data_IF_384530727957
#
_entry.id   IF_384530727957
#
_cell.length_a   1.000
_cell.length_b   1.000
_cell.length_c   1.000
_cell.angle_alpha   90.00
_cell.angle_beta   90.00
_cell.angle_gamma   90.00
#
_symmetry.space_group_name_H-M   'P 1'
#
loop_
_entity.id
_entity.type
_entity.pdbx_description
1 polymer ?
#
# COMPACT_ATOMS: atom_id res chain seq x y z
N UNK A 1 -31.22 -22.52 42.48
CA UNK A 1 -29.77 -23.21 41.91
C UNK A 1 -29.55 -22.60 40.70
N UNK A 2 -30.12 -21.46 40.18
CA UNK A 2 -29.60 -20.56 38.95
C UNK A 2 -28.02 -19.51 39.11
N UNK A 3 -28.07 -18.77 40.23
CA UNK A 3 -27.32 -18.23 40.26
C UNK A 3 -25.48 -18.18 39.74
N UNK A 4 -25.71 -19.48 40.25
CA UNK A 4 -23.83 -19.83 40.01
C UNK A 4 -23.60 -20.39 38.42
N UNK A 5 -24.49 -20.56 37.85
CA UNK A 5 -24.03 -20.51 36.35
C UNK A 5 -24.11 -19.75 35.61
N UNK A 6 -24.55 -18.13 35.73
CA UNK A 6 -24.51 -17.03 35.20
C UNK A 6 -23.03 -16.16 35.73
N UNK A 7 -23.02 -17.05 37.02
CA UNK A 7 -21.63 -16.36 37.60
C UNK A 7 -20.18 -17.35 36.65
N UNK A 8 -20.33 -18.31 36.98
CA UNK A 8 -19.04 -18.89 35.85
C UNK A 8 -19.16 -18.91 34.62
N UNK A 9 -20.36 -18.34 34.18
CA UNK A 9 -19.77 -17.94 32.43
C UNK A 9 -19.66 -16.60 32.11
N UNK A 10 -19.66 -15.81 33.36
CA UNK A 10 -18.95 -14.21 33.35
C UNK A 10 -17.26 -14.33 33.93
N UNK A 11 -16.97 -15.69 34.76
CA UNK A 11 -15.71 -15.71 34.91
C UNK A 11 -14.36 -16.98 33.70
N UNK A 12 -15.84 -17.14 32.39
CA UNK A 12 -14.81 -17.54 31.35
C UNK A 12 -15.00 -17.06 29.75
N UNK A 13 -15.38 -15.37 30.07
CA UNK A 13 -13.98 -15.18 29.28
C UNK A 13 -11.99 -15.30 29.30
N UNK A 14 -12.28 -16.67 28.25
CA UNK A 14 -10.75 -16.94 27.98
C UNK A 14 -10.29 -15.33 27.27
N UNK A 15 -9.92 -14.31 27.71
CA UNK A 15 -9.72 -13.22 27.09
C UNK A 15 -7.94 -14.03 26.40
N UNK A 16 -7.73 -14.05 25.19
CA UNK A 16 -6.77 -14.59 24.62
C UNK A 16 -5.21 -13.94 25.48
N UNK A 17 -4.28 -14.93 25.46
CA UNK A 17 -2.81 -14.73 25.93
C UNK A 17 -2.20 -13.07 24.93
N UNK A 18 -1.60 -12.25 25.75
CA UNK A 18 -1.49 -10.76 24.59
C UNK A 18 -0.06 -11.92 23.77
N UNK A 19 0.62 -12.86 23.99
CA UNK A 19 1.64 -13.71 22.83
C UNK A 19 0.35 -13.67 22.10
N UNK A 20 -0.56 -14.22 21.86
CA UNK A 20 -1.35 -15.38 21.20
C UNK A 20 -1.52 -14.30 20.05
N UNK A 21 -2.15 -12.59 20.26
CA UNK A 21 -2.12 -11.70 19.53
C UNK A 21 -1.06 -11.10 18.93
N UNK A 22 0.17 -11.33 19.72
CA UNK A 22 1.51 -10.74 18.61
C UNK A 22 1.53 -11.73 18.07
N UNK A 23 1.81 -13.03 18.10
CA UNK A 23 1.59 -14.03 16.73
C UNK A 23 0.79 -13.78 15.63
N UNK A 24 -0.67 -13.53 15.83
CA UNK A 24 -1.56 -13.41 14.88
C UNK A 24 -1.27 -12.31 14.67
N UNK A 25 -0.70 -10.66 14.78
CA UNK A 25 -0.35 -9.79 14.27
C UNK A 25 0.79 -9.97 13.47
N UNK A 26 2.08 -10.61 13.71
CA UNK A 26 3.24 -10.97 12.79
C UNK A 26 2.94 -12.19 11.89
N UNK A 27 2.00 -12.53 12.03
CA UNK A 27 1.33 -13.50 10.78
C UNK A 27 0.73 -12.59 9.86
N UNK A 28 -0.27 -11.98 10.15
CA UNK A 28 -0.70 -10.79 8.96
C UNK A 28 0.19 -10.52 8.70
N UNK A 29 1.09 -9.35 9.27
CA UNK A 29 2.11 -8.58 8.51
C UNK A 29 2.84 -9.48 7.67
N UNK A 30 3.63 -10.49 7.78
CA UNK A 30 4.03 -11.32 6.91
C UNK A 30 3.51 -11.59 5.52
N UNK A 31 2.53 -12.03 6.17
CA UNK A 31 1.39 -11.93 4.68
C UNK A 31 1.15 -11.00 4.13
N UNK A 32 0.80 -9.53 4.09
CA UNK A 32 1.13 -8.61 4.02
C UNK A 32 2.24 -7.86 2.98
N UNK A 33 3.52 -8.74 3.93
CA UNK A 33 4.83 -8.36 2.85
C UNK A 33 5.19 -9.29 1.40
N UNK A 34 4.38 -10.44 1.96
CA UNK A 34 4.55 -11.43 0.75
C UNK A 34 4.20 -10.71 -0.15
N UNK A 35 2.89 -10.46 -0.11
CA UNK A 35 1.75 -10.23 -1.59
C UNK A 35 2.65 -8.45 -1.91
N UNK A 36 2.68 -7.78 -1.04
CA UNK A 36 3.64 -6.85 -1.87
C UNK A 36 4.85 -6.84 -2.52
N UNK A 37 5.39 -8.03 -2.07
CA UNK A 37 7.10 -8.48 -2.92
C UNK A 37 6.43 -8.93 -4.08
N UNK A 38 5.44 -9.97 -3.95
CA UNK A 38 5.10 -10.42 -5.30
C UNK A 38 4.42 -9.89 -5.97
N UNK A 39 3.71 -8.51 -5.59
CA UNK A 39 3.43 -7.35 -6.75
C UNK A 39 4.35 -6.68 -6.79
N UNK A 40 5.18 -6.51 -6.73
CA UNK A 40 6.12 -5.66 -6.86
C UNK A 40 7.11 -6.74 -8.16
N UNK A 41 7.26 -7.86 -8.11
CA UNK A 41 7.91 -8.69 -8.78
C UNK A 41 6.79 -8.92 -10.65
N UNK A 42 5.90 -8.71 -10.11
CA UNK A 42 4.68 -9.18 -11.07
C UNK A 42 4.38 -7.52 -11.92
N UNK A 43 4.02 -6.51 -11.36
CA UNK A 43 4.30 -5.24 -11.81
C UNK A 43 5.88 -5.18 -12.99
N UNK A 44 7.36 -5.66 -12.38
CA UNK A 44 8.16 -5.85 -13.25
C UNK A 44 8.09 -6.00 -14.18
N UNK A 45 7.95 -7.45 -14.20
CA UNK A 45 7.44 -8.63 -15.47
C UNK A 45 7.11 -8.23 -16.31
N UNK A 46 5.38 -7.17 -15.55
CA UNK A 46 4.44 -6.74 -16.78
C UNK A 46 5.50 -6.02 -18.10
N UNK A 47 5.77 -5.08 -17.21
CA UNK A 47 6.77 -3.84 -17.98
C UNK A 47 7.94 -4.45 -18.61
N UNK A 48 8.87 -5.05 -18.57
CA UNK A 48 9.52 -5.76 -18.96
C UNK A 48 9.22 -6.65 -20.12
N UNK A 49 7.92 -7.51 -20.07
CA UNK A 49 7.37 -8.01 -21.13
C UNK A 49 6.39 -6.74 -21.87
N UNK A 50 6.31 -6.20 -21.50
CA UNK A 50 5.31 -5.08 -22.63
C UNK A 50 6.61 -4.43 -23.51
N UNK A 51 7.30 -3.99 -22.88
CA UNK A 51 8.52 -3.40 -23.37
C UNK A 51 9.45 -3.90 -24.55
N UNK A 52 9.52 -5.25 -24.36
CA UNK A 52 10.02 -6.59 -25.11
C UNK A 52 9.15 -6.28 -26.11
N UNK A 53 7.94 -6.53 -26.26
CA UNK A 53 6.70 -6.85 -27.28
C UNK A 53 6.63 -5.41 -28.48
N UNK A 54 6.41 -4.44 -27.76
CA UNK A 54 6.78 -3.23 -28.23
C UNK A 54 7.82 -2.84 -28.87
N UNK A 55 9.25 -3.30 -28.67
CA UNK A 55 10.96 -3.15 -29.14
C UNK A 55 10.56 -3.79 -30.18
N UNK A 56 10.41 -4.83 -30.30
CA UNK A 56 10.48 -6.16 -31.19
C UNK A 56 9.47 -5.90 -32.70
N UNK A 57 8.33 -5.03 -32.00
CA UNK A 57 7.39 -4.88 -33.16
C UNK A 57 7.86 -3.79 -33.73
N UNK A 58 8.11 -2.55 -33.39
CA UNK A 58 9.04 -1.66 -33.88
C UNK A 58 10.25 -1.79 -34.87
N UNK A 59 10.99 -2.51 -34.35
CA UNK A 59 12.55 -3.72 -35.07
C UNK A 59 11.56 -4.01 -36.24
N UNK A 60 10.77 -5.01 -36.30
CA UNK A 60 10.57 -5.97 -37.35
C UNK A 60 9.50 -4.75 -38.31
N UNK A 61 9.08 -4.30 -37.70
CA UNK A 61 8.46 -2.73 -38.94
C UNK A 61 9.82 -1.72 -39.77
N UNK A 62 10.70 -1.40 -38.93
CA UNK A 62 12.09 -0.77 -40.04
C UNK A 62 12.48 -1.90 -40.66
N UNK A 63 12.74 -3.45 -40.36
CA UNK A 63 13.04 -4.56 -41.22
C UNK A 63 12.42 -4.61 -42.24
N UNK A 64 11.04 -4.13 -42.22
CA UNK A 64 9.92 -4.83 -43.28
C UNK A 64 10.13 -3.49 -43.93
N UNK A 65 10.15 -2.01 -44.07
CA UNK A 65 10.08 -1.28 -44.52
C UNK A 65 11.48 -0.92 -45.66
N UNK A 66 12.77 -1.42 -44.99
CA UNK A 66 13.90 -1.64 -45.28
C UNK A 66 14.16 -2.35 -46.71
N UNK A 67 13.65 -3.55 -46.43
CA UNK A 67 13.66 -4.84 -47.21
C UNK A 67 12.75 -4.18 -48.03
N UNK A 68 11.58 -3.69 -47.86
CA UNK A 68 10.80 -2.79 -49.16
C UNK A 68 11.61 -1.96 -49.48
N UNK A 69 12.19 -0.99 -49.32
CA UNK A 69 12.44 0.18 -49.99
C UNK A 69 13.48 -0.21 -50.94
N UNK A 70 14.49 -1.62 -50.99
CA UNK A 70 15.69 -2.03 -51.84
C UNK A 70 14.99 -2.82 -52.59
N UNK A 71 13.75 -3.71 -52.18
CA UNK A 71 13.47 -4.82 -52.90
C UNK A 71 12.89 -4.36 -54.58
N UNK A 72 11.74 -3.47 -54.59
CA UNK A 72 11.39 -3.01 -55.55
C UNK A 72 10.33 -1.91 -55.27
N UNK A 73 9.93 -0.46 -55.99
CA UNK A 73 9.20 0.22 -55.69
C UNK A 73 8.04 -0.54 -55.92
N UNK A 74 6.85 -1.14 -55.89
CA UNK A 74 5.53 -1.94 -56.07
C UNK A 74 4.81 -0.57 -57.49
N UNK A 75 4.84 -1.30 -58.84
CA UNK A 75 4.05 -0.19 -59.76
C UNK A 75 2.52 -0.72 -59.96
N UNK A 76 1.96 -1.49 -59.45
CA UNK A 76 0.96 -1.95 -59.22
C UNK A 76 0.34 -2.14 -57.97
N UNK A 77 -1.04 -1.51 -57.57
CA UNK A 77 -1.99 -1.64 -56.54
C UNK A 77 -1.97 -3.24 -55.73
N UNK A 78 -2.16 -4.14 -56.85
CA UNK A 78 -2.28 -5.58 -55.74
C UNK A 78 -0.96 -5.52 -55.11
N UNK A 79 0.10 -5.65 -55.45
CA UNK A 79 1.87 -5.69 -54.23
C UNK A 79 1.37 -4.90 -53.17
N UNK A 80 0.55 -3.67 -53.38
CA UNK A 80 0.46 -2.80 -52.13
C UNK A 80 -0.43 -3.52 -51.09
N UNK A 81 -1.70 -3.93 -51.54
CA UNK A 81 -2.34 -4.91 -50.92
C UNK A 81 -1.80 -6.06 -50.09
N UNK A 82 -1.31 -7.06 -50.76
CA UNK A 82 -0.37 -8.03 -50.54
C UNK A 82 0.83 -7.89 -49.33
N UNK A 83 1.19 -6.41 -49.53
CA UNK A 83 1.76 -5.72 -48.63
C UNK A 83 1.52 -5.03 -47.23
N UNK A 84 0.16 -4.70 -47.45
CA UNK A 84 -0.61 -3.82 -46.47
C UNK A 84 -1.40 -5.00 -45.47
N UNK A 85 -1.50 -6.43 -46.08
CA UNK A 85 -2.36 -6.96 -45.64
C UNK A 85 -1.55 -7.73 -43.92
N UNK A 86 -1.11 -8.30 -44.58
CA UNK A 86 -0.20 -8.88 -43.40
C UNK A 86 0.61 -7.98 -42.19
N UNK A 87 0.91 -6.92 -42.73
CA UNK A 87 1.32 -6.03 -41.96
C UNK A 87 0.06 -5.04 -41.02
N UNK A 88 -1.27 -5.03 -41.51
CA UNK A 88 -1.97 -4.80 -40.76
C UNK A 88 -2.67 -5.97 -39.87
N UNK A 89 -2.67 -6.77 -40.34
CA UNK A 89 -3.00 -8.35 -39.12
C UNK A 89 -1.64 -8.91 -38.21
N UNK A 90 -0.39 -7.99 -38.30
CA UNK A 90 0.45 -8.60 -37.21
C UNK A 90 -0.21 -6.99 -36.32
N UNK A 91 -0.08 -6.25 -36.85
CA UNK A 91 -0.32 -4.88 -35.98
C UNK A 91 -1.64 -5.07 -34.74
N UNK A 92 -3.22 -5.57 -35.67
CA UNK A 92 -3.95 -6.34 -34.45
C UNK A 92 -3.63 -7.26 -34.32
N UNK A 93 -2.97 -8.17 -34.18
CA UNK A 93 -2.40 -9.36 -33.46
C UNK A 93 -1.33 -8.94 -32.27
N UNK A 94 -0.45 -8.33 -32.65
CA UNK A 94 0.61 -7.12 -31.51
C UNK A 94 -0.52 -6.46 -30.16
N UNK A 95 -1.70 -5.82 -31.08
CA UNK A 95 -2.78 -5.47 -30.27
C UNK A 95 -3.55 -6.21 -29.16
N UNK A 96 -4.00 -7.35 -29.62
CA UNK A 96 -4.75 -8.05 -29.02
C UNK A 96 -3.71 -8.85 -27.65
N UNK A 97 -2.27 -9.66 -28.64
CA UNK A 97 -1.83 -9.67 -27.27
C UNK A 97 -1.33 -8.84 -26.27
N UNK A 98 -1.37 -7.66 -26.24
CA UNK A 98 -1.26 -6.21 -25.33
C UNK A 98 -1.95 -6.33 -24.52
N UNK A 99 -3.46 -6.07 -25.00
CA UNK A 99 -4.78 -6.58 -24.28
C UNK A 99 -4.68 -7.33 -23.37
N UNK A 100 -4.80 -8.60 -23.69
CA UNK A 100 -4.55 -10.03 -23.29
C UNK A 100 -3.76 -9.50 -22.09
N UNK A 101 -2.58 -9.46 -22.04
CA UNK A 101 -1.70 -9.56 -21.05
C UNK A 101 -1.51 -8.51 -20.09
N UNK A 102 -2.28 -7.00 -20.62
CA UNK A 102 -2.63 -6.13 -19.17
C UNK A 102 -3.93 -6.60 -18.80
N UNK A 103 -4.65 -7.14 -19.65
CA UNK A 103 -6.10 -8.03 -18.72
C UNK A 103 -5.50 -8.82 -17.98
N UNK A 104 -4.69 -10.02 -18.29
CA UNK A 104 -4.14 -10.64 -17.41
C UNK A 104 -3.19 -10.62 -16.22
N UNK A 105 -2.52 -9.55 -16.12
CA UNK A 105 -1.84 -8.72 -15.22
C UNK A 105 -2.96 -7.80 -14.18
N UNK A 106 -3.55 -7.35 -14.74
CA UNK A 106 -4.36 -5.98 -13.56
C UNK A 106 -5.65 -7.29 -13.04
N UNK A 107 -5.89 -8.35 -13.47
CA UNK A 107 -6.62 -9.18 -13.11
C UNK A 107 -5.95 -9.92 -11.70
N UNK A 108 -4.76 -10.47 -11.89
CA UNK A 108 -3.98 -10.78 -11.30
C UNK A 108 -3.16 -9.87 -9.73
N UNK A 109 -3.41 -8.28 -10.06
CA UNK A 109 -2.68 -7.21 -9.19
C UNK A 109 -4.37 -7.20 -8.26
N UNK A 110 -5.18 -6.74 -9.02
CA UNK A 110 -6.62 -6.42 -8.70
C UNK A 110 -6.57 -7.49 -7.09
N UNK A 111 -7.05 -8.75 -7.49
CA UNK A 111 -7.48 -10.11 -6.78
C UNK A 111 -6.10 -10.01 -5.39
N UNK A 112 -5.19 -9.72 -5.79
CA UNK A 112 -3.94 -9.24 -4.44
C UNK A 112 -4.03 -8.53 -3.70
N UNK A 113 -4.68 -6.80 -4.38
CA UNK A 113 -4.90 -5.92 -3.47
C UNK A 113 -5.86 -6.13 -3.31
N UNK A 114 -7.66 -6.51 -3.62
CA UNK A 114 -8.46 -6.86 -2.51
C UNK A 114 -7.83 -7.74 -1.53
N UNK A 115 -7.06 -8.75 -1.51
CA UNK A 115 -6.88 -9.89 -0.22
C UNK A 115 -5.92 -8.88 0.77
N UNK A 116 -4.99 -7.37 0.11
CA UNK A 116 -3.96 -6.71 0.85
C UNK A 116 -4.96 -6.16 1.90
N UNK A 117 -6.44 -5.07 1.06
CA UNK A 117 -7.60 -4.65 2.07
C UNK A 117 -7.88 -5.57 2.88
N UNK A 118 -8.28 -6.92 2.75
CA UNK A 118 -9.05 -7.88 3.73
C UNK A 118 -7.53 -7.88 5.09
N UNK A 119 -6.60 -7.88 4.87
CA UNK A 119 -5.41 -8.53 5.41
C UNK A 119 -5.58 -7.30 7.03
N UNK A 120 -5.23 -5.65 6.30
CA UNK A 120 -5.08 -4.73 6.54
C UNK A 120 -6.38 -4.54 7.71
N UNK A 121 -7.46 -5.04 7.03
CA UNK A 121 -8.95 -4.75 7.77
C UNK A 121 -8.14 -5.65 9.04
N UNK A 122 -8.19 -7.06 8.57
CA UNK A 122 -8.59 -7.89 9.74
C UNK A 122 -7.34 -7.26 11.17
N UNK A 123 -5.83 -6.85 10.46
CA UNK A 123 -5.20 -5.95 11.53
C UNK A 123 -5.69 -5.24 12.38
N UNK A 124 -6.94 -4.30 11.92
CA UNK A 124 -6.96 -3.94 12.69
C UNK A 124 -8.32 -3.82 13.47
N UNK A 125 -8.96 -4.76 13.31
CA UNK A 125 -10.01 -5.59 14.35
C UNK A 125 -9.20 -6.61 15.24
N UNK A 126 -8.00 -7.22 14.84
CA UNK A 126 -7.69 -7.55 15.80
C UNK A 126 -7.02 -6.62 16.98
N UNK A 127 -6.61 -4.79 16.28
CA UNK A 127 -5.97 -4.16 17.19
C UNK A 127 -7.10 -3.51 17.86
N UNK A 128 -8.38 -3.27 17.18
CA UNK A 128 -9.30 -2.75 18.17
C UNK A 128 -9.66 -3.98 19.39
N UNK A 129 -9.65 -4.89 18.94
CA UNK A 129 -10.05 -5.91 19.82
C UNK A 129 -8.74 -6.72 21.19
N UNK A 130 -7.49 -5.69 21.24
CA UNK A 130 -6.96 -5.29 22.24
C UNK A 130 -7.21 -4.28 22.67
N UNK A 131 -7.28 -3.11 22.21
CA UNK A 131 -7.75 -1.53 22.90
C UNK A 131 -8.86 -2.11 23.99
N UNK A 132 -9.80 -3.16 23.80
CA UNK A 132 -11.06 -3.48 23.97
C UNK A 132 -11.09 -4.04 25.36
N UNK A 133 -10.43 -5.56 25.12
CA UNK A 133 -10.00 -6.45 26.06
C UNK A 133 -8.63 -6.44 27.03
N UNK A 134 -7.99 -5.52 27.17
CA UNK A 134 -6.59 -5.56 27.38
C UNK A 134 -6.50 -4.54 28.25
N UNK A 135 -5.54 -4.74 29.56
CA UNK A 135 -4.81 -3.56 30.11
C UNK A 135 -4.47 -2.45 29.74
N UNK A 136 -4.80 -1.33 30.02
CA UNK A 136 -4.21 -0.19 29.44
C UNK A 136 -3.04 -0.30 29.13
N UNK A 137 -1.68 -0.68 30.07
CA UNK A 137 -0.45 -0.79 30.20
C UNK A 137 0.21 -1.77 28.73
N UNK A 138 -0.63 -3.27 28.85
CA UNK A 138 -0.16 -4.31 27.90
C UNK A 138 -0.63 -3.81 26.42
N UNK A 139 -2.06 -3.09 26.43
CA UNK A 139 -2.46 -2.80 24.93
C UNK A 139 -1.74 -1.80 24.74
N UNK A 140 -1.03 -0.03 25.57
CA UNK A 140 -0.54 0.63 25.29
C UNK A 140 1.02 0.14 24.62
N UNK A 141 1.46 -1.27 24.90
CA UNK A 141 2.94 -1.42 24.30
C UNK A 141 2.61 -2.33 23.14
N UNK A 142 1.51 -3.04 23.14
CA UNK A 142 1.34 -3.98 21.68
C UNK A 142 1.25 -2.90 20.33
N UNK A 143 0.20 -1.77 21.04
CA UNK A 143 0.38 -0.47 20.07
C UNK A 143 1.16 0.02 19.56
N UNK A 144 2.12 0.56 20.36
CA UNK A 144 3.34 1.22 20.15
C UNK A 144 4.25 0.50 19.35
N UNK A 145 4.43 -0.94 19.72
CA UNK A 145 5.19 -1.64 18.89
C UNK A 145 4.56 -2.24 17.58
N UNK A 146 3.34 -2.20 17.34
CA UNK A 146 2.71 -2.21 16.07
C UNK A 146 2.87 -1.17 15.25
N UNK A 147 2.67 0.17 15.94
CA UNK A 147 2.54 1.19 15.54
C UNK A 147 3.76 2.63 14.73
N UNK A 148 4.61 1.92 15.59
CA UNK A 148 6.33 2.31 15.67
C UNK A 148 6.33 1.26 14.11
N UNK A 149 6.31 -0.34 13.99
CA UNK A 149 6.61 -0.92 12.99
C UNK A 149 6.06 -0.59 11.40
N UNK A 150 4.81 -0.23 11.83
CA UNK A 150 4.14 0.63 10.47
C UNK A 150 4.83 2.04 10.18
N UNK A 151 4.93 2.75 10.99
CA UNK A 151 6.10 4.29 11.10
C UNK A 151 7.28 3.70 10.11
N UNK A 152 7.97 2.58 10.92
CA UNK A 152 9.45 2.52 10.34
C UNK A 152 8.88 1.71 9.08
N UNK A 153 7.78 0.92 8.60
CA UNK A 153 7.47 -0.01 7.32
C UNK A 153 7.51 1.16 6.54
N UNK A 154 7.07 2.16 6.92
CA UNK A 154 6.39 3.30 5.93
C UNK A 154 7.52 4.23 5.58
N UNK A 155 8.83 4.18 6.52
CA UNK A 155 10.00 4.81 6.25
C UNK A 155 11.30 4.31 5.54
N UNK A 156 11.02 2.99 5.73
CA UNK A 156 11.24 1.73 4.74
C UNK A 156 11.01 1.87 3.44
N UNK A 157 9.64 1.88 3.20
CA UNK A 157 8.73 1.89 2.04
C UNK A 157 9.36 3.41 1.25
N UNK A 158 9.46 4.51 2.07
CA UNK A 158 10.21 5.71 1.48
C UNK A 158 11.94 5.41 1.17
N UNK A 159 12.48 4.71 1.65
CA UNK A 159 14.04 4.41 1.57
C UNK A 159 14.56 3.23 0.40
N UNK A 160 13.69 2.13 0.36
CA UNK A 160 13.74 1.13 -0.59
C UNK A 160 13.04 1.69 -1.85
N UNK A 161 12.18 2.96 -2.14
CA UNK A 161 12.49 3.66 -3.27
C UNK A 161 13.50 4.09 -3.69
N UNK A 162 14.75 4.14 -2.87
CA UNK A 162 16.03 5.06 -3.48
C UNK A 162 17.45 3.49 -3.87
N UNK A 163 17.09 2.48 -3.22
CA UNK A 163 17.96 1.39 -3.21
C UNK A 163 17.93 0.41 -4.00
N UNK A 164 16.38 0.71 -5.16
CA UNK A 164 16.36 -0.17 -6.10
C UNK A 164 16.73 0.35 -7.57
N UNK A 165 17.64 0.19 -8.42
CA UNK A 165 18.09 0.50 -9.78
C UNK A 165 16.54 0.38 -10.40
N UNK A 166 15.85 0.36 -10.29
CA UNK A 166 14.49 0.43 -11.31
C UNK A 166 14.40 1.78 -12.04
N UNK A 167 14.35 1.89 -13.06
CA UNK A 167 14.62 3.01 -13.46
C UNK A 167 13.50 4.46 -13.37
N UNK A 168 13.56 5.59 -13.10
CA UNK A 168 12.68 6.80 -12.28
C UNK A 168 11.84 6.79 -13.18
N UNK A 169 11.82 6.73 -14.48
CA UNK A 169 10.60 6.46 -15.14
C UNK A 169 9.60 5.63 -14.52
N UNK A 170 9.51 4.52 -14.15
CA UNK A 170 9.20 3.86 -13.24
C UNK A 170 7.58 4.14 -12.30
N UNK A 171 8.56 4.67 -11.82
CA UNK A 171 7.64 5.38 -10.31
C UNK A 171 6.48 6.70 -10.61
N UNK A 172 6.57 7.15 -11.76
CA UNK A 172 5.87 8.44 -12.04
C UNK A 172 4.63 7.68 -12.09
N UNK A 173 4.30 6.89 -12.97
CA UNK A 173 3.16 6.19 -13.28
C UNK A 173 2.35 5.20 -12.27
N UNK A 174 2.80 5.07 -11.14
CA UNK A 174 1.86 5.10 -10.19
C UNK A 174 0.68 5.72 -9.83
N UNK A 175 -0.24 5.75 -10.94
CA UNK A 175 -1.42 6.28 -10.44
C UNK A 175 -1.60 5.04 -9.35
N UNK A 176 -1.65 6.12 -7.60
CA UNK A 176 -2.70 5.82 -6.62
C UNK A 176 -3.60 5.03 -6.81
N UNK A 177 -3.85 3.40 -6.38
CA UNK A 177 -5.50 2.96 -7.17
C UNK A 177 -6.05 3.38 -6.24
N UNK A 178 -7.55 3.68 -6.60
CA UNK A 178 -8.75 3.97 -5.76
C UNK A 178 -8.53 3.32 -4.68
N UNK A 179 -8.09 2.01 -5.03
CA UNK A 179 -8.43 1.53 -3.12
C UNK A 179 -7.25 1.60 -2.81
N UNK A 180 -6.16 2.43 -2.63
CA UNK A 180 -4.98 2.52 -1.93
C UNK A 180 -5.22 4.00 -1.52
N UNK A 181 -6.85 4.56 -2.18
CA UNK A 181 -7.17 5.88 -1.44
C UNK A 181 -8.15 5.75 -0.56
N UNK A 182 -9.11 4.42 -1.00
CA UNK A 182 -10.12 4.34 0.15
C UNK A 182 -9.49 3.61 0.96
N UNK A 183 -8.46 2.76 1.14
CA UNK A 183 -7.90 2.17 2.49
C UNK A 183 -7.08 3.39 3.41
N UNK A 184 -6.66 4.46 2.46
CA UNK A 184 -5.96 6.03 2.95
C UNK A 184 -7.11 6.26 3.50
N UNK A 185 -8.36 6.73 3.08
CA UNK A 185 -9.23 7.29 3.77
C UNK A 185 -10.03 6.07 5.06
N UNK A 186 -10.27 5.17 4.92
CA UNK A 186 -11.09 4.00 5.59
C UNK A 186 -10.13 4.12 6.98
N UNK A 187 -8.37 3.59 6.86
CA UNK A 187 -7.66 3.58 7.62
C UNK A 187 -6.81 5.38 8.21
N UNK A 188 -7.54 6.13 7.60
CA UNK A 188 -7.66 7.47 8.41
C UNK A 188 -8.41 7.39 9.72
N UNK A 189 -7.85 7.37 10.71
CA UNK A 189 -8.33 8.23 11.95
C UNK A 189 -8.35 9.73 11.94
N UNK A 190 -9.51 10.24 12.02
CA UNK A 190 -9.90 11.56 11.51
C UNK A 190 -9.24 12.75 12.36
N UNK A 191 -8.05 13.03 11.99
CA UNK A 191 -7.10 13.76 12.56
C UNK A 191 -7.75 15.63 12.44
N UNK A 192 -8.52 16.06 13.45
CA UNK A 192 -8.94 17.39 13.20
C UNK A 192 -8.06 18.32 13.37
N UNK A 193 -7.19 18.28 14.42
CA UNK A 193 -6.63 19.24 15.55
C UNK A 193 -4.97 19.58 14.76
N UNK A 194 -4.85 21.11 14.27
CA UNK A 194 -3.43 21.60 13.23
C UNK A 194 -2.88 21.79 14.76
N UNK A 195 -1.87 21.52 14.25
CA UNK A 195 -0.45 21.20 15.46
C UNK A 195 0.03 22.63 15.05
N UNK A 196 -0.07 23.78 15.54
CA UNK A 196 -0.03 24.97 15.04
C UNK A 196 0.76 25.74 16.37
N UNK A 197 2.41 25.86 16.10
CA UNK A 197 3.72 26.48 17.11
C UNK A 197 2.66 27.49 17.54
N UNK A 198 3.06 27.86 18.95
CA UNK A 198 2.53 28.93 19.95
C UNK A 198 3.36 29.91 19.45
N UNK A 199 4.67 30.13 18.87
CA UNK A 199 6.41 30.74 18.71
C UNK A 199 5.96 31.46 17.27
N UNK A 200 5.87 30.71 16.53
CA UNK A 200 5.62 31.32 15.07
C UNK A 200 4.29 31.04 14.15
N UNK A 201 3.88 30.38 14.71
CA UNK A 201 2.53 30.43 14.07
C UNK A 201 2.35 29.14 12.90
N UNK A 202 3.59 28.36 12.46
CA UNK A 202 3.80 27.19 11.52
C UNK A 202 2.95 26.36 11.89
N UNK A 203 2.01 25.41 10.85
CA UNK A 203 1.56 24.31 10.70
C UNK A 203 2.49 23.28 10.68
N UNK A 204 2.10 22.19 11.65
CA UNK A 204 3.43 21.23 12.05
C UNK A 204 3.00 19.99 11.47
N UNK A 205 1.63 19.21 11.47
CA UNK A 205 0.60 18.65 10.80
C UNK A 205 -0.81 18.97 11.91
N UNK A 206 -1.21 17.51 11.85
CA UNK A 206 -2.70 16.85 12.29
C UNK A 206 -2.43 16.25 13.59
N UNK A 207 -3.21 16.11 14.39
CA UNK A 207 -3.39 15.46 15.54
C UNK A 207 -4.95 14.88 16.22
N UNK A 208 -4.93 13.34 16.48
CA UNK A 208 -6.15 12.99 16.85
C UNK A 208 -6.87 14.08 18.10
N UNK A 209 -8.21 13.94 18.09
CA UNK A 209 -8.61 14.65 19.34
C UNK A 209 -8.52 14.03 20.67
N UNK A 210 -8.20 12.78 20.27
CA UNK A 210 -7.80 12.45 22.13
C UNK A 210 -6.34 12.35 21.94
N UNK A 211 -5.27 12.74 21.30
CA UNK A 211 -3.84 13.24 21.56
C UNK A 211 -3.35 14.59 21.53
N UNK A 212 -4.27 15.71 21.06
CA UNK A 212 -4.56 16.87 20.87
C UNK A 212 -3.88 17.40 21.83
N UNK A 213 -4.61 17.27 23.13
CA UNK A 213 -3.98 18.09 24.59
C UNK A 213 -3.01 17.07 25.18
N UNK A 214 -2.69 15.93 25.18
CA UNK A 214 -1.07 15.25 25.67
C UNK A 214 0.13 15.39 24.76
N UNK A 215 -0.04 15.86 23.49
CA UNK A 215 1.29 15.94 22.74
C UNK A 215 1.88 17.00 22.56
N UNK A 216 3.29 16.92 22.71
CA UNK A 216 4.29 17.98 22.77
C UNK A 216 5.40 17.71 21.35
N UNK A 217 5.28 19.10 20.64
CA UNK A 217 5.94 18.58 19.27
C UNK A 217 7.17 19.69 19.10
N UNK A 218 8.34 19.11 18.21
CA UNK A 218 8.99 20.80 18.37
C UNK A 218 8.80 20.93 16.76
N UNK A 219 8.89 22.56 16.18
CA UNK A 219 8.14 22.98 15.51
C UNK A 219 9.81 23.07 14.18
N UNK A 220 9.23 22.36 13.17
CA UNK A 220 10.18 22.44 12.05
C UNK A 220 10.58 23.33 11.59
N UNK A 221 10.31 24.72 11.85
CA UNK A 221 10.35 25.90 11.75
C UNK A 221 11.57 26.50 12.22
N UNK A 222 10.49 26.91 13.60
CA UNK A 222 11.96 27.82 14.76
C UNK A 222 12.66 26.82 15.92
N UNK A 223 12.21 25.44 15.71
CA UNK A 223 13.52 24.20 16.59
C UNK A 223 12.53 24.48 17.83
N UNK A 224 12.00 25.16 18.27
CA UNK A 224 11.77 25.46 19.78
C UNK A 224 10.35 24.61 20.23
N UNK A 225 10.50 23.76 21.23
CA UNK A 225 9.61 22.98 21.95
C UNK A 225 7.97 23.53 22.20
N UNK A 226 7.26 22.62 21.59
CA UNK A 226 5.32 23.01 22.10
C UNK A 226 5.39 22.10 23.09
N UNK A 227 5.00 22.25 24.12
CA UNK A 227 4.74 21.28 25.55
C UNK A 227 3.43 21.24 25.39
N UNK A 228 3.12 19.89 25.58
CA UNK A 228 1.64 19.29 25.98
C UNK A 228 0.73 20.66 26.58
N UNK A 229 -0.84 20.60 26.00
CA UNK A 229 -1.56 21.19 26.84
C UNK A 229 -2.05 20.75 28.21
N UNK A 230 -1.82 19.57 28.53
CA UNK A 230 -2.30 18.69 29.72
C UNK A 230 -1.40 17.56 29.69
N UNK A 231 -0.96 17.34 31.09
CA UNK A 231 0.18 16.21 31.69
C UNK A 231 -1.01 15.48 31.86
N UNK A 232 -0.57 13.56 31.59
CA UNK A 232 -0.90 12.89 31.80
C UNK A 232 -1.07 12.69 33.25
N UNK A 233 -1.73 12.59 34.46
CA UNK A 233 -2.23 12.85 35.59
C UNK A 233 -2.58 11.22 35.70
N UNK A 234 -1.54 10.30 36.45
CA UNK A 234 -1.76 8.68 36.62
C UNK A 234 -3.12 9.00 37.46
N UNK A 235 -4.28 8.81 37.36
CA UNK A 235 -5.09 8.23 38.18
C UNK A 235 -4.40 7.31 39.76
N UNK A 236 -4.60 8.19 40.48
CA UNK A 236 -3.86 7.58 42.04
C UNK A 236 -5.11 6.43 42.36
N UNK A 237 -4.39 5.13 42.21
CA UNK A 237 -4.91 3.75 43.10
C UNK A 237 -5.71 4.33 44.15
N UNK A 238 -6.80 4.35 44.26
CA UNK A 238 -7.49 4.52 45.12
C UNK A 238 -7.62 3.40 46.00
N UNK A 239 -6.55 3.37 47.21
CA UNK A 239 -6.89 1.94 48.26
C UNK A 239 -7.70 1.42 48.65
#
# INVERSE_FOLDING_TARGET
MGLKISKIRSLLTFTKSPDVYKKELEGINNEILEIERKNATLEYQYYMITEFIVSYSRLLYLVITLVFFFSTLPSTVVEYIFFCGPVLLFYILICGLKKSLKWYFDHEIKRNSEKLAQLQFRKKNVLSEVKEKMQFKDAKNIIEEYSCVKKLNEEHKFQNRKDVSIPELYLRRKRESSVENVVKYVLSEEKENALICKYCGRHNGLALKEEFNYISFRCCQCLKLNPAKETIVPSVIKS
#
